data_IF_859229877390
#
_entry.id   IF_859229877390
#
_cell.length_a   1.000
_cell.length_b   1.000
_cell.length_c   1.000
_cell.angle_alpha   90.00
_cell.angle_beta   90.00
_cell.angle_gamma   90.00
#
_symmetry.space_group_name_H-M   'P 1'
#
loop_
_entity.id
_entity.type
_entity.pdbx_description
1 polymer ?
#
# COMPACT_ATOMS: atom_id res chain seq x y z
N UNK A 1 32.70 10.67 18.00
CA UNK A 1 31.59 11.90 17.89
C UNK A 1 30.87 11.55 16.46
N UNK A 2 29.63 10.70 16.12
CA UNK A 2 28.90 11.03 15.08
C UNK A 2 28.16 12.33 14.15
N UNK A 3 29.10 12.76 13.56
CA UNK A 3 28.66 14.38 13.34
C UNK A 3 26.94 14.44 12.84
N UNK A 4 26.31 15.62 13.18
CA UNK A 4 25.17 16.14 13.22
C UNK A 4 25.00 15.79 11.33
N UNK A 5 25.77 16.48 10.75
CA UNK A 5 26.32 16.21 9.13
C UNK A 5 25.15 15.14 8.83
N UNK A 6 26.11 13.99 9.56
CA UNK A 6 25.94 12.25 8.85
C UNK A 6 24.31 12.08 9.23
N UNK A 7 23.73 12.05 10.40
CA UNK A 7 22.70 11.93 10.86
C UNK A 7 21.74 13.01 9.64
N UNK A 8 21.99 14.39 9.36
CA UNK A 8 20.76 14.98 8.26
C UNK A 8 21.18 13.96 7.12
N UNK A 9 22.09 13.92 6.35
CA UNK A 9 22.47 12.52 5.27
C UNK A 9 21.62 11.38 5.31
N UNK A 10 21.79 10.68 6.65
CA UNK A 10 21.18 9.72 6.42
C UNK A 10 19.16 9.53 6.40
N UNK A 11 19.00 10.65 7.05
CA UNK A 11 17.76 11.38 7.16
C UNK A 11 17.42 11.56 5.69
N UNK A 12 17.79 12.40 5.21
CA UNK A 12 17.42 12.71 3.99
C UNK A 12 17.65 11.77 2.72
N UNK A 13 18.41 10.80 2.75
CA UNK A 13 18.44 9.47 2.05
C UNK A 13 17.09 8.73 2.88
N UNK A 14 16.68 8.60 3.34
CA UNK A 14 15.46 8.02 3.98
C UNK A 14 14.23 8.84 3.91
N UNK A 15 13.97 9.92 3.77
CA UNK A 15 12.98 10.46 3.91
C UNK A 15 12.11 10.53 2.14
N UNK A 16 12.57 9.99 1.28
CA UNK A 16 11.65 9.48 0.03
C UNK A 16 11.07 8.54 0.41
N UNK A 17 11.21 7.44 1.32
CA UNK A 17 11.23 6.01 1.21
C UNK A 17 9.68 6.29 3.02
N UNK A 18 10.04 7.41 3.70
CA UNK A 18 8.91 7.44 4.27
C UNK A 18 8.16 8.34 4.03
N UNK A 19 7.93 9.12 3.58
CA UNK A 19 7.04 10.04 2.25
C UNK A 19 6.27 9.21 1.49
N UNK A 20 6.86 8.43 0.99
CA UNK A 20 6.48 7.17 -0.23
C UNK A 20 5.17 6.03 0.85
N UNK A 21 6.12 5.90 1.87
CA UNK A 21 4.95 4.95 3.16
C UNK A 21 3.27 5.77 3.73
N UNK A 22 3.98 6.81 3.52
CA UNK A 22 2.92 7.84 4.16
C UNK A 22 1.72 7.95 3.28
N UNK A 23 1.76 8.51 2.14
CA UNK A 23 1.22 8.21 1.21
C UNK A 23 0.27 7.04 0.73
N UNK A 24 1.03 5.95 0.85
CA UNK A 24 0.47 4.44 0.59
C UNK A 24 -0.69 4.48 1.74
N UNK A 25 0.01 4.84 3.03
CA UNK A 25 -1.20 4.57 4.13
C UNK A 25 -2.43 5.22 4.15
N UNK A 26 -2.08 6.69 3.66
CA UNK A 26 -3.33 7.67 3.67
C UNK A 26 -4.59 6.92 2.53
N UNK A 27 -3.75 6.50 1.32
CA UNK A 27 -4.34 5.75 -0.08
C UNK A 27 -5.33 4.30 0.90
N UNK A 28 -4.46 3.50 1.39
CA UNK A 28 -5.20 2.75 1.86
C UNK A 28 -6.41 3.01 2.77
N UNK A 29 -6.39 3.68 3.73
CA UNK A 29 -7.43 4.38 4.64
C UNK A 29 -8.58 5.25 3.19
N UNK A 30 -8.60 5.91 2.68
CA UNK A 30 -8.95 6.12 1.31
C UNK A 30 -9.61 5.04 1.11
N UNK A 31 -9.20 4.35 0.46
CA UNK A 31 -9.54 3.34 0.08
C UNK A 31 -10.81 2.30 0.83
N UNK A 32 -10.64 2.20 1.91
CA UNK A 32 -11.44 1.72 3.52
C UNK A 32 -12.48 2.36 3.49
N UNK A 33 -12.44 3.63 3.33
CA UNK A 33 -13.74 4.61 3.37
C UNK A 33 -14.32 4.32 1.81
N UNK A 34 -13.88 4.06 0.59
CA UNK A 34 -14.42 3.84 -0.19
C UNK A 34 -15.44 2.94 -0.83
N UNK A 35 -15.02 1.73 0.02
CA UNK A 35 -15.18 0.52 0.13
C UNK A 35 -16.54 0.40 1.20
N UNK A 36 -16.27 1.09 2.32
CA UNK A 36 -17.50 1.25 3.54
C UNK A 36 -18.41 1.64 2.88
N UNK A 37 -18.42 2.86 1.71
CA UNK A 37 -19.66 3.59 0.87
C UNK A 37 -19.83 2.72 -0.38
N UNK A 38 -19.45 1.64 -0.24
CA UNK A 38 -19.74 0.43 -1.71
C UNK A 38 -19.53 0.40 -2.76
N UNK A 39 -17.82 1.62 -2.75
CA UNK A 39 -17.51 1.75 -4.17
C UNK A 39 -16.39 0.69 -4.37
N UNK A 40 -16.18 -0.39 -4.40
CA UNK A 40 -15.41 -1.53 -4.85
C UNK A 40 -14.44 -0.94 -5.92
N UNK A 41 -15.00 -0.87 -6.95
CA UNK A 41 -13.99 -0.26 -8.13
C UNK A 41 -13.23 1.06 -7.85
N UNK A 42 -13.75 2.19 -7.09
CA UNK A 42 -12.96 3.36 -6.50
C UNK A 42 -12.07 2.87 -5.71
N UNK A 43 -12.02 2.11 -4.55
CA UNK A 43 -11.18 1.28 -3.61
C UNK A 43 -10.23 0.76 -4.19
N UNK A 44 -10.51 -0.34 -5.32
CA UNK A 44 -9.46 -1.13 -6.07
C UNK A 44 -8.78 -0.09 -6.83
N UNK A 45 -9.21 1.30 -7.39
CA UNK A 45 -8.15 1.92 -8.14
C UNK A 45 -7.27 2.73 -7.18
N UNK A 46 -7.78 3.34 -5.74
CA UNK A 46 -6.65 3.96 -4.69
C UNK A 46 -5.87 2.87 -4.65
N UNK A 47 -6.60 1.70 -4.12
CA UNK A 47 -5.51 0.57 -3.71
C UNK A 47 -4.33 0.40 -4.35
N UNK A 48 -4.70 0.35 -5.76
CA UNK A 48 -3.70 0.15 -6.52
C UNK A 48 -2.55 0.95 -6.90
N UNK A 49 -2.96 2.24 -6.24
CA UNK A 49 -2.00 3.51 -6.56
C UNK A 49 -1.15 3.62 -4.78
N UNK A 50 -1.77 2.92 -3.66
CA UNK A 50 -1.11 2.85 -2.88
C UNK A 50 0.23 1.65 -2.94
N UNK A 51 -0.27 0.60 -3.55
CA UNK A 51 0.88 -0.70 -3.76
C UNK A 51 1.46 0.07 -4.90
N UNK A 52 1.14 0.85 -5.75
CA UNK A 52 2.82 1.60 -6.47
C UNK A 52 3.48 2.38 -5.36
N UNK A 53 3.44 3.01 -4.59
CA UNK A 53 4.16 3.97 -3.44
C UNK A 53 4.81 2.84 -2.47
N UNK A 54 4.05 1.58 -2.24
CA UNK A 54 4.76 0.42 -1.62
C UNK A 54 5.65 -0.63 -2.34
N UNK A 55 6.10 -0.15 -3.50
CA UNK A 55 7.08 -1.28 -4.57
C UNK A 55 8.08 -0.82 -4.09
N UNK A 56 8.79 -1.66 -3.82
CA UNK A 56 10.87 -1.14 -3.50
C UNK A 56 10.70 -0.73 -1.90
N UNK A 57 9.60 -0.66 -1.23
CA UNK A 57 9.60 -0.19 0.30
C UNK A 57 9.51 -1.92 1.11
N UNK A 58 10.81 -2.03 1.63
CA UNK A 58 10.89 -3.30 2.78
C UNK A 58 10.31 -2.93 4.04
N UNK A 59 9.03 -2.39 4.55
CA UNK A 59 8.88 -2.43 5.94
C UNK A 59 7.62 -2.94 6.23
N UNK A 60 7.21 -3.70 7.44
CA UNK A 60 6.55 -4.34 8.21
C UNK A 60 5.46 -3.81 7.90
N UNK A 61 5.12 -1.74 7.80
CA UNK A 61 4.07 -1.37 7.94
C UNK A 61 3.33 -1.54 6.44
N UNK A 62 4.06 -1.42 5.82
CA UNK A 62 3.42 -1.97 4.04
C UNK A 62 3.33 -2.92 3.93
N UNK A 63 3.62 -4.16 4.05
CA UNK A 63 3.58 -5.36 4.61
C UNK A 63 1.87 -6.01 5.18
N UNK A 64 1.51 -5.04 6.32
CA UNK A 64 0.65 -5.29 7.17
C UNK A 64 -0.66 -4.97 6.29
N UNK A 65 -0.17 -3.76 5.71
CA UNK A 65 -1.23 -2.55 4.66
C UNK A 65 -1.54 -3.61 3.34
N UNK A 66 -0.67 -4.12 2.97
CA UNK A 66 -0.83 -5.00 1.61
C UNK A 66 -1.83 -6.19 1.99
N UNK A 67 -1.40 -7.14 3.34
CA UNK A 67 -2.19 -7.94 3.47
C UNK A 67 -3.95 -7.66 4.03
N UNK A 68 -3.88 -6.37 4.62
CA UNK A 68 -5.31 -5.75 4.85
C UNK A 68 -5.96 -5.40 3.75
N UNK A 69 -5.63 -5.39 2.65
CA UNK A 69 -6.05 -4.74 1.30
C UNK A 69 -6.80 -6.15 0.86
N UNK A 70 -5.49 -7.08 1.15
CA UNK A 70 -6.04 -8.34 0.19
C UNK A 70 -7.02 -9.39 1.23
N UNK A 71 -7.66 -8.86 2.31
CA UNK A 71 -8.62 -9.16 3.39
C UNK A 71 -9.92 -8.52 2.57
N UNK A 72 -9.92 -7.61 2.58
CA UNK A 72 -11.11 -6.93 2.46
C UNK A 72 -11.65 -7.35 1.02
N UNK A 73 -10.09 -7.61 -0.30
CA UNK A 73 -11.00 -7.89 -1.57
C UNK A 73 -11.44 -9.32 -1.65
N UNK A 74 -11.50 -10.40 -0.65
CA UNK A 74 -11.82 -12.12 -0.60
C UNK A 74 -13.27 -12.19 -1.23
N UNK A 75 -13.66 -11.22 -0.21
CA UNK A 75 -15.53 -11.82 -0.64
C UNK A 75 -15.82 -10.88 -2.29
N UNK A 76 -15.38 -9.83 -2.77
CA UNK A 76 -14.94 -9.70 -3.90
C UNK A 76 -14.51 -10.48 -4.91
N UNK A 77 -13.27 -11.14 -4.94
CA UNK A 77 -12.86 -12.03 -5.65
C UNK A 77 -13.72 -13.45 -5.78
N UNK A 78 -14.50 -13.67 -4.57
CA UNK A 78 -15.18 -15.11 -4.84
C UNK A 78 -16.57 -14.66 -5.08
N UNK A 79 -17.19 -13.78 -5.99
CA UNK A 79 -17.74 -13.09 -6.51
C UNK A 79 -17.34 -12.98 -8.45
N UNK A 80 -16.44 -12.93 -8.39
CA UNK A 80 -15.68 -12.94 -9.23
C UNK A 80 -15.60 -12.01 -9.92
N UNK A 81 -15.85 -10.63 -9.21
CA UNK A 81 -15.34 -9.20 -9.72
C UNK A 81 -13.99 -8.89 -10.21
N UNK A 82 -13.96 -8.89 -11.30
CA UNK A 82 -12.20 -8.43 -12.16
C UNK A 82 -11.55 -7.32 -11.29
N UNK A 83 -11.75 -6.22 -11.01
CA UNK A 83 -11.04 -5.47 -10.13
C UNK A 83 -10.30 -6.02 -9.05
N UNK A 84 -11.07 -6.74 -8.32
CA UNK A 84 -11.05 -6.98 -6.82
C UNK A 84 -9.61 -8.70 -7.47
N UNK A 85 -10.10 -9.38 -8.59
CA UNK A 85 -8.89 -10.43 -8.54
C UNK A 85 -7.53 -9.53 -9.22
N UNK A 86 -7.66 -8.40 -10.20
CA UNK A 86 -6.21 -8.19 -10.64
C UNK A 86 -5.38 -7.52 -9.62
N UNK A 87 -6.36 -6.95 -8.59
CA UNK A 87 -5.46 -5.76 -7.47
C UNK A 87 -5.20 -7.11 -6.48
N UNK A 88 -5.19 -8.26 -6.11
CA UNK A 88 -5.41 -9.10 -5.30
C UNK A 88 -3.71 -10.59 -5.94
N UNK A 89 -3.77 -9.99 -7.52
CA UNK A 89 -2.67 -10.75 -7.98
C UNK A 89 -1.33 -9.43 -7.70
N UNK A 90 -1.46 -8.56 -8.08
CA UNK A 90 -0.35 -7.29 -7.78
C UNK A 90 0.01 -7.74 -6.59
N UNK A 91 -0.97 -7.46 -5.33
CA UNK A 91 -0.67 -7.71 -3.88
C UNK A 91 0.05 -8.91 -3.71
N UNK A 92 0.02 -9.76 -4.58
CA UNK A 92 0.56 -11.16 -4.13
C UNK A 92 2.20 -11.04 -4.56
N UNK A 93 2.14 -10.30 -5.85
CA UNK A 93 3.61 -10.06 -6.35
C UNK A 93 4.52 -9.40 -5.23
N UNK A 94 3.97 -8.36 -4.88
CA UNK A 94 4.33 -6.86 -3.93
C UNK A 94 4.86 -8.07 -2.43
N UNK A 95 3.77 -8.67 -1.92
CA UNK A 95 4.49 -9.85 -0.94
C UNK A 95 5.28 -11.07 -1.02
N UNK A 96 5.79 -10.79 -1.95
CA UNK A 96 6.93 -11.97 -2.81
C UNK A 96 8.22 -11.22 -2.34
N UNK A 97 8.15 -10.76 -3.20
CA UNK A 97 9.85 -9.45 -3.05
C UNK A 97 9.96 -9.24 -1.41
#
# INVERSE_FOLDING_TARGET
>A
MRNAAEHYRRAAACRPRAYARIVALDLVAEGELLLAQGGIEQACATWSSALDHMDGVASARARKAVVGIRRDLVRFRTRGLRCAQQLDEYAVELLRN
#
